data_IF_526694485090
#
_entry.id   IF_526694485090
#
_cell.length_a   1.000
_cell.length_b   1.000
_cell.length_c   1.000
_cell.angle_alpha   90.00
_cell.angle_beta   90.00
_cell.angle_gamma   90.00
#
_symmetry.space_group_name_H-M   'P 1'
#
loop_
_entity.id
_entity.type
_entity.pdbx_description
1 polymer ?
#
# COMPACT_ATOMS: atom_id res chain seq x y z
N UNK A 1 21.04 -23.95 11.18
CA UNK A 1 19.87 -22.90 10.00
C UNK A 1 20.69 -22.35 9.83
N UNK A 2 19.94 -22.32 8.00
CA UNK A 2 20.64 -21.50 7.23
C UNK A 2 20.31 -20.18 7.36
N UNK A 3 21.32 -18.63 7.60
CA UNK A 3 21.64 -17.66 7.81
C UNK A 3 20.63 -16.67 6.46
N UNK A 4 19.78 -15.99 6.20
CA UNK A 4 19.35 -15.41 4.97
C UNK A 4 20.65 -14.56 4.48
N UNK A 5 21.74 -14.81 4.43
CA UNK A 5 22.93 -14.45 3.96
C UNK A 5 22.83 -15.27 3.17
N UNK A 6 23.27 -16.64 3.61
CA UNK A 6 23.85 -17.83 3.40
C UNK A 6 22.59 -18.58 1.90
N UNK A 7 21.43 -18.30 2.45
CA UNK A 7 20.22 -18.78 1.57
C UNK A 7 20.17 -17.83 -0.08
N UNK A 8 20.76 -16.26 0.22
CA UNK A 8 20.68 -15.46 -0.84
C UNK A 8 21.92 -15.69 -1.57
N UNK A 9 22.88 -16.14 -0.84
CA UNK A 9 24.76 -16.24 -1.73
C UNK A 9 24.13 -17.46 -2.33
N UNK A 10 23.85 -18.99 -2.00
CA UNK A 10 23.32 -20.17 -2.47
C UNK A 10 22.09 -19.78 -3.81
N UNK A 11 20.91 -19.27 -3.67
CA UNK A 11 20.33 -19.10 -4.82
C UNK A 11 21.16 -17.95 -5.82
N UNK A 12 22.05 -17.20 -5.60
CA UNK A 12 22.38 -16.40 -6.10
C UNK A 12 24.00 -17.27 -7.07
N UNK A 13 24.22 -18.15 -6.64
CA UNK A 13 25.01 -18.97 -6.86
C UNK A 13 24.49 -20.37 -8.27
N UNK A 14 22.92 -20.60 -7.55
CA UNK A 14 22.28 -21.30 -8.38
C UNK A 14 21.48 -20.67 -9.49
N UNK A 15 22.08 -19.48 -9.88
CA UNK A 15 21.68 -19.15 -11.23
C UNK A 15 20.04 -17.95 -10.83
N UNK A 16 19.78 -18.07 -9.35
CA UNK A 16 18.86 -17.35 -9.36
C UNK A 16 18.96 -15.25 -9.29
N UNK A 17 18.04 -15.17 -10.53
CA UNK A 17 18.07 -13.50 -10.73
C UNK A 17 16.72 -12.87 -10.29
N UNK A 18 16.88 -12.10 -9.28
CA UNK A 18 16.02 -11.17 -8.20
C UNK A 18 14.57 -10.91 -9.85
N UNK A 19 13.51 -10.70 -9.59
CA UNK A 19 12.88 -10.36 -10.16
C UNK A 19 12.69 -8.78 -10.47
N UNK A 20 13.35 -7.86 -10.41
CA UNK A 20 13.39 -6.33 -9.89
C UNK A 20 12.29 -5.54 -10.50
N UNK A 21 12.21 -5.38 -11.49
CA UNK A 21 10.98 -5.04 -12.41
C UNK A 21 9.28 -5.15 -11.65
N UNK A 22 9.26 -6.25 -12.20
CA UNK A 22 7.78 -7.12 -11.35
C UNK A 22 7.79 -7.02 -10.01
N UNK A 23 8.60 -7.00 -8.90
CA UNK A 23 8.87 -6.36 -7.85
C UNK A 23 8.22 -5.03 -7.99
N UNK A 24 9.00 -4.21 -8.16
CA UNK A 24 8.44 -2.71 -8.61
C UNK A 24 6.90 -2.14 -9.04
N UNK A 25 6.88 -3.09 -10.29
CA UNK A 25 5.93 -2.80 -11.13
C UNK A 25 4.46 -3.27 -10.23
N UNK A 26 4.39 -4.52 -9.62
CA UNK A 26 3.25 -5.20 -8.94
C UNK A 26 3.47 -4.44 -7.18
N UNK A 27 3.67 -3.95 -7.01
CA UNK A 27 3.87 -2.90 -5.96
C UNK A 27 3.07 -1.68 -6.57
N UNK A 28 3.62 -1.29 -7.44
CA UNK A 28 2.86 0.00 -7.65
C UNK A 28 1.95 0.06 -8.08
N UNK A 29 1.47 -1.08 -9.07
CA UNK A 29 -0.28 -1.38 -9.76
C UNK A 29 -1.24 -1.80 -8.69
N UNK A 30 -0.48 -2.46 -7.54
CA UNK A 30 -1.56 -3.42 -6.51
C UNK A 30 -1.90 -2.01 -5.08
N UNK A 31 -0.22 -1.45 -4.91
CA UNK A 31 -0.99 -0.66 -3.79
C UNK A 31 -1.12 0.74 -3.87
N UNK A 32 -1.56 1.34 -5.55
CA UNK A 32 -2.49 2.37 -6.69
C UNK A 32 -4.33 1.86 -6.02
N UNK A 33 -4.91 0.69 -6.75
CA UNK A 33 -5.70 0.20 -6.70
C UNK A 33 -5.79 -0.28 -4.83
N UNK A 34 -4.91 -0.38 -4.09
CA UNK A 34 -5.48 -0.56 -2.60
C UNK A 34 -5.88 0.77 -1.91
N UNK A 35 -4.52 2.05 -2.66
CA UNK A 35 -5.42 3.46 -2.28
C UNK A 35 -6.43 4.36 -2.87
N UNK A 36 -6.99 3.67 -3.93
CA UNK A 36 -7.93 3.68 -4.86
C UNK A 36 -9.66 3.57 -3.76
N UNK A 37 -9.27 1.62 -3.44
CA UNK A 37 -10.49 1.32 -3.14
C UNK A 37 -10.14 1.65 -1.43
N UNK A 38 -9.91 2.20 -0.74
CA UNK A 38 -9.32 3.06 0.35
C UNK A 38 -10.08 4.07 0.43
N UNK A 39 -9.77 5.66 -0.40
CA UNK A 39 -10.22 6.43 -0.63
C UNK A 39 -11.38 6.58 -1.18
N UNK A 40 -12.16 5.34 -1.98
CA UNK A 40 -13.18 5.44 -2.45
C UNK A 40 -14.79 4.68 -1.02
N UNK A 41 -14.12 3.75 -0.52
CA UNK A 41 -14.74 3.69 0.70
C UNK A 41 -14.68 4.72 1.79
N UNK A 42 -13.72 5.79 2.00
CA UNK A 42 -13.64 7.07 2.65
C UNK A 42 -14.49 7.93 2.61
N UNK A 43 -14.88 7.75 1.22
CA UNK A 43 -15.83 9.10 0.27
C UNK A 43 -17.09 8.50 0.85
N UNK A 44 -17.25 6.82 0.56
CA UNK A 44 -18.83 6.88 0.62
C UNK A 44 -19.15 6.81 1.70
N UNK A 45 -18.34 6.47 3.05
CA UNK A 45 -18.33 6.72 4.91
C UNK A 45 -18.78 7.72 4.69
N UNK A 46 -18.27 8.99 4.08
CA UNK A 46 -18.43 10.05 4.83
C UNK A 46 -19.78 10.72 4.03
N UNK A 47 -20.02 10.08 2.95
CA UNK A 47 -21.64 11.00 2.19
C UNK A 47 -22.36 10.33 3.13
N UNK A 48 -22.16 8.96 3.65
CA UNK A 48 -23.39 8.37 4.65
C UNK A 48 -23.65 8.98 5.85
N UNK A 49 -22.79 9.37 5.96
CA UNK A 49 -22.44 10.05 7.89
C UNK A 49 -23.35 11.44 7.16
N UNK A 50 -22.86 12.13 6.45
CA UNK A 50 -23.16 13.59 6.23
C UNK A 50 -24.58 13.81 5.80
N UNK A 51 -24.84 12.76 4.87
CA UNK A 51 -26.47 12.90 4.04
C UNK A 51 -27.53 12.13 4.77
N UNK A 52 -27.49 11.79 5.74
CA UNK A 52 -28.17 10.87 6.60
C UNK A 52 -30.13 10.70 6.47
N UNK A 53 -30.19 11.42 5.50
CA UNK A 53 -31.66 11.46 5.50
C UNK A 53 -31.71 11.56 3.52
N UNK A 54 -30.86 12.43 2.89
CA UNK A 54 -31.12 13.15 1.35
C UNK A 54 -30.45 12.12 0.25
N UNK A 55 -30.66 10.80 0.73
CA UNK A 55 -30.01 9.93 -0.67
C UNK A 55 -31.29 9.61 -2.29
N UNK A 56 -32.20 10.69 -1.91
CA UNK A 56 -33.26 10.34 -3.12
C UNK A 56 -34.00 11.64 -3.19
N UNK A 57 -33.60 12.65 -2.77
CA UNK A 57 -34.54 14.04 -3.38
C UNK A 57 -33.80 14.44 -4.75
N UNK A 58 -34.71 14.24 -5.45
CA UNK A 58 -34.14 15.34 -6.66
C UNK A 58 -33.23 15.16 -7.30
N UNK A 59 -32.82 14.10 -8.29
CA UNK A 59 -31.78 13.63 -9.10
C UNK A 59 -31.79 13.96 -10.62
N UNK A 60 -31.49 14.83 -11.17
CA UNK A 60 -31.87 14.83 -12.59
C UNK A 60 -30.82 14.18 -13.20
N UNK A 61 -31.21 12.84 -14.12
CA UNK A 61 -29.93 12.12 -14.86
C UNK A 61 -28.48 12.58 -15.32
N UNK A 62 -28.56 13.73 -15.58
CA UNK A 62 -27.76 14.47 -15.99
C UNK A 62 -26.57 15.09 -14.91
N UNK A 63 -27.12 15.12 -13.61
CA UNK A 63 -26.44 15.90 -12.72
C UNK A 63 -26.33 14.61 -11.84
N UNK A 64 -26.74 13.37 -11.72
CA UNK A 64 -26.16 12.31 -11.45
C UNK A 64 -24.87 11.58 -11.66
N UNK A 65 -24.99 11.80 -13.62
CA UNK A 65 -24.09 11.64 -14.27
C UNK A 65 -22.51 12.59 -14.06
N UNK A 66 -22.69 13.77 -13.93
CA UNK A 66 -21.72 14.43 -13.20
C UNK A 66 -20.88 14.14 -12.47
N UNK A 67 -22.02 14.07 -11.02
CA UNK A 67 -21.63 13.53 -9.99
C UNK A 67 -20.94 12.17 -9.63
N UNK A 68 -21.07 11.27 -10.66
CA UNK A 68 -20.85 10.23 -10.35
C UNK A 68 -19.21 10.08 -11.48
N UNK A 69 -19.18 10.65 -12.00
CA UNK A 69 -17.92 11.19 -13.21
C UNK A 69 -16.76 11.86 -12.30
N UNK A 70 -17.46 13.17 -11.75
CA UNK A 70 -16.43 13.81 -10.35
C UNK A 70 -16.17 12.99 -9.13
N UNK A 71 -16.81 11.73 -8.98
CA UNK A 71 -16.19 11.16 -7.87
C UNK A 71 -15.14 10.47 -8.26
N UNK A 72 -15.50 9.46 -9.01
CA UNK A 72 -14.92 8.63 -10.05
C UNK A 72 -13.62 9.01 -10.32
N UNK A 73 -13.37 10.32 -11.20
CA UNK A 73 -11.88 10.67 -11.44
C UNK A 73 -11.30 11.50 -10.08
N UNK A 74 -11.95 11.67 -9.44
CA UNK A 74 -11.24 12.26 -8.05
C UNK A 74 -10.45 11.27 -7.56
N UNK A 75 -11.49 10.18 -6.99
CA UNK A 75 -11.03 9.14 -7.05
C UNK A 75 -9.51 8.31 -7.28
N UNK A 76 -10.14 8.39 -8.26
CA UNK A 76 -8.32 7.45 -9.52
C UNK A 76 -7.89 8.62 -8.82
N UNK A 77 -7.53 10.20 -8.98
CA UNK A 77 -6.64 10.71 -9.22
C UNK A 77 -5.61 10.33 -7.28
N UNK A 78 -6.61 10.98 -6.75
CA UNK A 78 -6.19 10.37 -5.13
C UNK A 78 -5.38 9.35 -4.84
N UNK A 79 -6.58 8.60 -4.71
CA UNK A 79 -6.06 6.98 -4.67
C UNK A 79 -5.28 6.52 -5.23
N UNK A 80 -4.96 6.78 -6.30
CA UNK A 80 -3.59 6.34 -7.25
C UNK A 80 -2.44 6.79 -6.47
N UNK A 81 -2.57 8.64 -6.73
CA UNK A 81 -1.43 9.14 -6.18
C UNK A 81 -1.20 8.47 -4.62
N UNK A 82 -1.53 8.75 -3.58
CA UNK A 82 -1.84 8.42 -2.57
C UNK A 82 -1.30 7.16 -2.11
N UNK A 83 -1.73 5.62 -2.94
CA UNK A 83 -1.83 4.52 -2.79
C UNK A 83 -0.07 4.09 -3.27
N UNK A 84 0.01 4.71 -4.51
CA UNK A 84 1.07 4.26 -5.52
C UNK A 84 2.42 4.64 -5.42
N UNK A 85 2.55 5.91 -4.87
CA UNK A 85 4.19 6.38 -4.59
C UNK A 85 4.03 5.55 -3.65
N UNK A 86 3.68 5.66 -1.92
CA UNK A 86 4.49 5.17 -0.87
C UNK A 86 4.58 3.44 -1.39
N UNK A 87 4.08 2.72 -2.37
CA UNK A 87 3.96 1.43 -2.35
C UNK A 87 5.28 1.21 -3.57
N UNK A 88 5.24 2.33 -4.10
CA UNK A 88 6.52 2.13 -5.21
C UNK A 88 7.75 2.45 -4.33
N UNK A 89 7.98 3.26 -3.43
CA UNK A 89 8.87 3.12 -2.54
C UNK A 89 9.40 1.73 -1.68
N UNK A 90 8.31 1.41 -1.04
CA UNK A 90 8.74 -0.25 -0.60
C UNK A 90 8.79 -1.04 -1.50
N UNK A 91 8.19 -1.02 -2.69
CA UNK A 91 8.76 -1.88 -3.40
C UNK A 91 10.01 -1.76 -4.82
N UNK A 92 11.00 -0.45 -4.53
CA UNK A 92 12.11 -0.07 -4.83
C UNK A 92 12.89 -0.33 -3.60
N UNK A 93 12.58 -0.67 -2.37
CA UNK A 93 13.50 -0.86 -1.35
C UNK A 93 13.54 -2.23 -1.24
N UNK A 94 12.65 -3.15 -1.39
CA UNK A 94 12.68 -4.55 -1.51
C UNK A 94 13.55 -5.00 -2.89
N UNK A 95 13.32 -4.23 -3.87
CA UNK A 95 13.91 -4.67 -5.16
C UNK A 95 15.37 -4.24 -4.66
N UNK A 96 15.97 -3.30 -4.55
CA UNK A 96 17.43 -2.74 -4.19
C UNK A 96 18.14 -3.80 -2.91
N UNK A 97 17.35 -4.33 -1.92
CA UNK A 97 17.85 -5.36 -1.26
C UNK A 97 17.51 -6.99 -1.23
N UNK A 98 17.03 -6.97 -2.63
CA UNK A 98 16.65 -8.36 -2.61
C UNK A 98 16.17 -8.99 -1.74
N UNK A 99 14.70 -8.25 -1.75
CA UNK A 99 14.16 -8.99 -0.33
C UNK A 99 13.16 -10.16 -0.84
N UNK A 100 13.79 -11.30 -0.11
CA UNK A 100 13.04 -12.81 -0.29
C UNK A 100 12.22 -13.04 1.02
N UNK A 101 10.93 -13.40 0.63
CA UNK A 101 10.26 -14.14 2.39
C UNK A 101 10.95 -15.55 2.78
N UNK A 102 11.63 -15.41 3.81
CA UNK A 102 11.80 -16.78 4.06
C UNK A 102 11.05 -16.87 5.68
N UNK A 103 10.53 -16.42 6.71
CA UNK A 103 9.93 -16.40 8.04
C UNK A 103 8.32 -15.52 8.02
N UNK A 104 7.84 -16.16 8.87
CA UNK A 104 6.77 -15.21 8.89
C UNK A 104 7.00 -13.65 9.89
N UNK A 105 8.24 -13.57 10.54
CA UNK A 105 8.51 -12.48 10.81
C UNK A 105 9.16 -11.56 9.59
N UNK A 106 9.22 -11.85 8.12
CA UNK A 106 9.37 -11.01 7.53
C UNK A 106 8.29 -10.01 6.69
N UNK A 107 7.62 -10.63 7.05
CA UNK A 107 5.97 -10.16 7.06
C UNK A 107 6.24 -8.83 7.98
N UNK A 108 6.56 -8.87 8.86
CA UNK A 108 6.63 -7.55 10.06
C UNK A 108 7.45 -6.85 9.97
N UNK A 109 8.17 -7.49 9.18
CA UNK A 109 9.58 -6.43 8.72
C UNK A 109 8.77 -5.37 7.42
N UNK A 110 8.03 -5.64 6.72
CA UNK A 110 7.16 -5.44 5.66
C UNK A 110 6.66 -4.88 5.98
N UNK A 111 5.42 -4.90 6.91
CA UNK A 111 4.76 -4.32 7.47
C UNK A 111 4.91 -2.34 7.83
N UNK A 112 6.25 -2.65 9.00
CA UNK A 112 7.44 -1.62 9.13
C UNK A 112 7.78 -1.01 8.19
N UNK A 113 8.26 -1.08 7.30
CA UNK A 113 8.69 -0.36 6.49
C UNK A 113 7.77 0.10 5.12
N UNK A 114 6.48 -0.50 5.23
CA UNK A 114 5.62 -0.19 4.14
C UNK A 114 5.27 1.51 5.12
N UNK A 115 4.69 0.82 6.63
CA UNK A 115 4.26 1.79 7.24
C UNK A 115 5.08 3.28 7.56
N UNK A 116 6.50 3.12 7.74
CA UNK A 116 7.57 3.86 7.40
C UNK A 116 7.30 5.18 6.52
N UNK A 117 7.61 4.29 5.28
CA UNK A 117 7.28 4.72 3.81
C UNK A 117 5.99 5.83 3.55
N UNK A 118 4.83 5.19 4.16
CA UNK A 118 3.29 5.79 3.92
C UNK A 118 3.74 6.90 5.28
N UNK A 119 3.97 7.10 5.92
CA UNK A 119 3.83 8.07 7.35
C UNK A 119 4.65 9.24 6.97
N UNK A 120 5.97 8.80 6.23
CA UNK A 120 6.86 9.78 5.44
C UNK A 120 6.14 10.41 4.41
N UNK A 121 5.45 10.21 3.47
CA UNK A 121 4.60 10.47 2.26
C UNK A 121 3.57 11.30 2.92
N UNK A 122 2.62 10.45 4.12
CA UNK A 122 1.55 11.23 4.47
C UNK A 122 1.59 12.73 5.63
N UNK A 123 3.15 12.25 5.79
CA UNK A 123 3.10 13.73 6.98
C UNK A 123 3.60 14.80 5.92
N UNK A 124 4.23 14.92 4.36
CA UNK A 124 4.41 15.63 3.65
C UNK A 124 3.10 16.05 3.00
N UNK A 125 2.50 15.68 2.91
CA UNK A 125 0.75 15.89 2.05
C UNK A 125 -0.24 16.61 3.00
N UNK A 126 0.24 16.07 4.36
CA UNK A 126 -1.22 15.78 5.26
C UNK A 126 -0.99 17.66 6.21
N UNK A 127 -1.44 18.57 6.19
CA UNK A 127 -1.21 19.76 7.09
C UNK A 127 -1.90 18.85 8.50
N UNK A 128 -0.92 17.93 9.45
CA UNK A 128 -1.19 18.14 10.72
C UNK A 128 -1.54 18.88 11.43
N UNK A 129 -2.31 18.24 12.40
CA UNK A 129 -3.37 18.73 13.81
C UNK A 129 -1.85 19.67 14.28
N UNK A 130 -1.69 20.78 15.10
CA UNK A 130 -0.87 20.92 15.87
C UNK A 130 -0.98 20.08 17.12
N UNK A 131 -1.25 19.02 17.78
CA UNK A 131 -1.00 18.56 19.10
C UNK A 131 -0.74 17.00 18.53
N UNK A 132 0.19 17.09 18.94
CA UNK A 132 0.95 16.00 19.25
C UNK A 132 0.52 14.73 18.87
N UNK A 133 -0.32 14.34 19.82
CA UNK A 133 -0.81 12.41 19.99
C UNK A 133 -1.92 12.60 19.07
N UNK A 134 -2.87 13.48 17.84
CA UNK A 134 -3.21 13.52 16.90
C UNK A 134 -2.39 13.43 15.83
N UNK A 135 -1.65 13.59 15.74
CA UNK A 135 -0.33 13.78 14.65
C UNK A 135 0.26 12.27 14.69
N UNK A 136 0.81 11.53 15.93
CA UNK A 136 1.25 10.60 16.27
C UNK A 136 -0.35 9.55 15.46
N UNK A 137 -1.47 9.69 16.05
CA UNK A 137 -2.63 8.73 15.52
C UNK A 137 -2.98 8.85 14.27
N UNK A 138 -3.02 9.68 13.37
CA UNK A 138 -3.06 10.20 12.18
C UNK A 138 -2.03 9.01 11.17
N UNK A 139 -0.74 10.01 11.78
CA UNK A 139 0.23 9.34 10.77
C UNK A 139 0.08 7.54 11.11
N UNK A 140 0.11 7.07 12.38
CA UNK A 140 -0.26 5.85 12.58
C UNK A 140 -1.29 5.46 11.64
N UNK A 141 -2.38 5.61 11.61
CA UNK A 141 -4.05 5.05 10.85
C UNK A 141 -3.52 5.39 9.79
N UNK A 142 -2.69 6.06 8.87
CA UNK A 142 -2.45 6.30 7.59
C UNK A 142 -0.94 5.50 6.76
N UNK A 143 -0.37 5.58 8.02
CA UNK A 143 0.66 4.61 7.99
C UNK A 143 0.77 3.28 7.63
N UNK A 144 -0.24 2.52 8.98
CA UNK A 144 -0.70 1.26 8.62
C UNK A 144 -1.46 0.81 7.53
N UNK A 145 -2.18 1.20 6.82
CA UNK A 145 -2.71 1.01 5.37
C UNK A 145 -1.70 0.71 5.07
N UNK A 146 -1.05 1.54 4.11
CA UNK A 146 0.56 1.06 3.78
C UNK A 146 1.39 0.21 4.35
N UNK A 147 1.30 -0.26 5.70
CA UNK A 147 2.18 -1.56 6.06
C UNK A 147 1.53 -2.40 5.66
N UNK A 148 0.28 -2.77 5.79
CA UNK A 148 -1.13 -3.65 5.57
C UNK A 148 -1.00 -3.64 3.62
N UNK A 149 -0.99 -2.58 2.95
CA UNK A 149 -0.74 -2.85 1.62
C UNK A 149 0.91 -3.42 1.19
N UNK A 150 2.08 -3.33 1.82
CA UNK A 150 3.20 -3.81 2.05
C UNK A 150 3.10 -5.02 2.33
N UNK A 151 2.48 -5.63 3.63
CA UNK A 151 2.54 -6.89 2.97
C UNK A 151 1.92 -7.92 2.52
N UNK A 152 0.31 -7.24 1.88
CA UNK A 152 -0.27 -8.03 0.98
C UNK A 152 0.51 -8.23 -0.50
N UNK A 153 1.00 -7.15 -0.96
CA UNK A 153 2.04 -6.94 -2.60
C UNK A 153 3.18 -7.82 -1.86
N UNK A 154 3.98 -7.56 -0.57
CA UNK A 154 5.05 -8.94 -0.67
C UNK A 154 4.52 -10.20 -0.32
N UNK A 155 3.24 -10.69 -0.15
CA UNK A 155 2.55 -12.20 -0.27
C UNK A 155 2.89 -12.58 -1.98
N UNK A 156 2.08 -11.51 -2.90
CA UNK A 156 2.15 -11.93 -3.80
C UNK A 156 3.39 -11.86 -4.69
N UNK A 157 4.20 -10.29 -4.80
CA UNK A 157 5.20 -10.45 -5.56
C UNK A 157 6.62 -10.52 -5.02
N UNK A 158 6.84 -10.72 -3.87
CA UNK A 158 8.02 -10.87 -3.64
C UNK A 158 8.28 -12.87 -3.64
N UNK A 159 9.64 -13.17 -4.17
CA UNK A 159 10.24 -14.62 -4.27
C UNK A 159 9.85 -14.85 -2.67
N UNK A 160 9.44 -16.49 -2.49
CA UNK A 160 9.44 -16.80 -1.22
C UNK A 160 10.53 -18.57 -1.71
N UNK A 161 10.82 -19.02 -0.53
CA UNK A 161 11.58 -19.95 -0.56
C UNK A 161 10.83 -21.32 -0.98
N UNK A 162 11.57 -22.12 -1.53
CA UNK A 162 10.44 -23.25 -1.62
C UNK A 162 9.83 -23.98 -0.09
N UNK A 163 9.28 -24.80 -0.44
CA UNK A 163 8.60 -25.21 0.99
C UNK A 163 9.53 -26.30 1.55
N UNK A 164 10.87 -26.97 0.84
CA UNK A 164 11.34 -28.08 1.02
C UNK A 164 13.23 -27.21 1.50
N UNK A 165 12.76 -26.03 1.91
CA UNK A 165 14.68 -25.55 2.09
C UNK A 165 14.77 -25.67 3.67
N UNK A 166 14.11 -25.85 3.98
CA UNK A 166 14.22 -26.57 5.68
C UNK A 166 14.26 -28.21 6.08
N UNK A 167 14.30 -28.95 5.00
CA UNK A 167 14.70 -30.17 4.83
C UNK A 167 16.07 -30.59 4.69
#
# INVERSE_FOLDING_TARGET
>A
MATKKEILAYAKQHGFIYPKIKVIFGFGLLGGMIGLMTVFVIDRMTRLIVNGGNLFYDINIISLIEKIFSVLLFSIIFGTVFGCIPAILTGIYCAIFNFIIAKNLDYLHLYVVGTIFSAIYFNHWINLPDEFWQIIYTLFSLGSIGGISAMICGKLFLPKLPKNFDK
#
